data_IF_080900498963
#
_entry.id   IF_080900498963
#
_cell.length_a   1.000
_cell.length_b   1.000
_cell.length_c   1.000
_cell.angle_alpha   90.00
_cell.angle_beta   90.00
_cell.angle_gamma   90.00
#
_symmetry.space_group_name_H-M   'P 1'
#
loop_
_entity.id
_entity.type
_entity.pdbx_description
1 polymer ?
#
# COMPACT_ATOMS: atom_id res chain seq x y z
N UNK A 1 -2.21 -73.65 17.98
CA UNK A 1 -1.21 -72.69 18.65
C UNK A 1 -0.58 -71.32 17.91
N UNK A 2 -0.08 -72.00 16.37
CA UNK A 2 0.56 -71.01 16.33
C UNK A 2 0.10 -70.00 14.81
N UNK A 3 -1.24 -70.17 14.56
CA UNK A 3 -2.14 -69.52 13.80
C UNK A 3 -2.21 -68.61 14.65
N UNK A 4 -3.05 -68.92 15.83
CA UNK A 4 -3.56 -67.45 16.75
C UNK A 4 -2.87 -66.77 17.04
N UNK A 5 -1.14 -66.91 17.18
CA UNK A 5 0.07 -65.89 17.44
C UNK A 5 -0.09 -65.36 15.99
N UNK A 6 -0.44 -65.50 14.90
CA UNK A 6 0.67 -65.18 13.47
C UNK A 6 -0.62 -64.32 13.10
N UNK A 7 -1.83 -64.30 13.26
CA UNK A 7 -3.61 -63.68 13.44
C UNK A 7 -3.18 -62.36 14.04
N UNK A 8 -3.01 -62.25 15.69
CA UNK A 8 -2.72 -61.20 16.37
C UNK A 8 -2.04 -60.22 15.94
N UNK A 9 -0.62 -60.98 15.28
CA UNK A 9 0.73 -60.10 14.50
C UNK A 9 -0.31 -59.24 13.46
N UNK A 10 -0.61 -60.06 12.95
CA UNK A 10 -1.20 -59.34 11.46
C UNK A 10 -2.66 -58.30 11.86
N UNK A 11 -3.26 -58.34 12.65
CA UNK A 11 -4.19 -57.75 12.99
C UNK A 11 -3.31 -55.90 13.80
N UNK A 12 -2.14 -56.35 14.92
CA UNK A 12 -1.39 -55.36 15.72
C UNK A 12 -0.38 -54.57 14.34
N UNK A 13 -0.47 -55.19 13.05
CA UNK A 13 0.71 -54.72 12.42
C UNK A 13 -0.65 -53.75 11.50
N UNK A 14 -1.63 -53.54 11.04
CA UNK A 14 -2.98 -53.30 10.78
C UNK A 14 -3.69 -51.86 11.45
N UNK A 15 -3.03 -52.11 12.62
CA UNK A 15 -3.56 -50.82 13.41
C UNK A 15 -2.41 -50.06 13.25
N UNK A 16 -1.11 -49.48 12.59
CA UNK A 16 -0.33 -48.91 12.79
C UNK A 16 -0.27 -48.28 11.38
N UNK A 17 -0.70 -48.73 10.33
CA UNK A 17 -1.19 -47.96 8.91
C UNK A 17 -2.18 -47.13 9.02
N UNK A 18 -2.60 -45.45 9.67
CA UNK A 18 -1.47 -44.69 8.89
C UNK A 18 -1.97 -42.90 9.36
N UNK A 19 -1.25 -42.80 10.21
CA UNK A 19 -1.07 -40.83 10.54
C UNK A 19 -0.76 -40.63 9.25
N UNK A 20 -2.00 -40.18 8.10
CA UNK A 20 -1.72 -39.26 7.34
C UNK A 20 -1.47 -37.84 7.98
N UNK A 21 0.14 -37.73 8.09
CA UNK A 21 -0.06 -36.01 8.53
C UNK A 21 -0.38 -35.41 7.52
N UNK A 22 -1.61 -34.64 7.43
CA UNK A 22 -1.91 -33.80 6.53
C UNK A 22 -0.94 -32.47 7.33
N UNK A 23 0.10 -32.22 6.10
CA UNK A 23 0.51 -30.49 6.44
C UNK A 23 -0.26 -29.51 6.19
N UNK A 24 -1.29 -29.31 7.05
CA UNK A 24 -2.22 -28.21 6.93
C UNK A 24 -1.72 -26.90 7.18
N UNK A 25 -1.93 -26.16 5.83
CA UNK A 25 -1.38 -24.71 5.87
C UNK A 25 -1.56 -23.78 7.13
N UNK A 26 -0.44 -23.77 7.66
CA UNK A 26 -0.48 -22.12 9.00
C UNK A 26 -1.23 -21.56 8.56
N UNK A 27 -1.89 -20.53 7.51
CA UNK A 27 -2.66 -19.91 7.57
C UNK A 27 -3.78 -20.11 6.85
N UNK A 28 -4.29 -21.46 6.58
CA UNK A 28 -5.76 -21.71 6.02
C UNK A 28 -5.17 -22.15 4.64
N UNK A 29 -6.52 -22.42 3.88
CA UNK A 29 -6.67 -22.56 2.29
C UNK A 29 -7.71 -21.63 1.47
N UNK A 30 -7.47 -20.85 0.52
CA UNK A 30 -7.93 -20.67 -0.09
C UNK A 30 -8.58 -20.90 -1.30
N UNK A 31 -9.48 -21.29 -2.11
CA UNK A 31 -10.03 -22.43 -3.00
C UNK A 31 -8.79 -23.52 -3.23
N UNK A 32 -8.39 -24.31 -2.52
CA UNK A 32 -7.36 -25.51 -2.69
C UNK A 32 -6.11 -25.10 -2.42
N UNK A 33 -5.84 -23.74 -2.35
CA UNK A 33 -4.11 -23.22 -2.49
C UNK A 33 -3.82 -22.84 -0.92
N UNK A 34 -2.49 -22.84 -0.43
CA UNK A 34 -2.37 -22.65 0.82
C UNK A 34 -2.05 -21.42 0.90
N UNK A 35 -2.65 -20.72 1.79
CA UNK A 35 -2.02 -18.79 1.91
C UNK A 35 -1.10 -18.74 2.65
N UNK A 36 -0.44 -17.72 1.65
CA UNK A 36 0.85 -16.90 2.51
C UNK A 36 0.67 -15.60 3.06
N UNK A 37 1.35 -14.83 3.85
CA UNK A 37 0.99 -14.03 4.86
C UNK A 37 2.01 -13.04 3.86
N UNK A 38 1.16 -11.57 3.52
CA UNK A 38 1.76 -10.42 3.44
C UNK A 38 2.27 -9.18 4.27
N UNK A 39 3.66 -9.04 4.28
CA UNK A 39 3.81 -8.11 5.50
C UNK A 39 5.24 -7.26 4.65
N UNK A 40 4.11 -5.60 4.81
CA UNK A 40 4.98 -4.58 4.34
C UNK A 40 5.59 -3.88 5.71
N UNK A 41 6.24 -3.06 6.05
CA UNK A 41 6.85 -2.39 6.50
C UNK A 41 6.91 -2.96 7.96
N UNK A 42 6.93 -4.69 8.35
CA UNK A 42 6.78 -4.90 9.34
C UNK A 42 4.94 -5.14 9.79
N UNK A 43 4.01 -4.66 9.16
CA UNK A 43 2.48 -4.38 9.07
C UNK A 43 2.36 -5.47 8.31
N UNK A 44 1.50 -6.49 8.88
CA UNK A 44 0.62 -7.51 8.10
C UNK A 44 -0.57 -6.81 7.23
N UNK A 45 -0.78 -7.51 6.44
CA UNK A 45 -1.72 -7.37 5.30
C UNK A 45 -3.01 -7.98 5.48
N UNK A 46 -4.06 -7.66 6.22
CA UNK A 46 -4.92 -8.19 6.16
C UNK A 46 -5.84 -8.21 4.72
N UNK A 47 -6.51 -9.16 4.90
CA UNK A 47 -7.32 -9.77 3.57
C UNK A 47 -8.91 -10.28 4.33
N UNK A 48 -9.98 -9.62 3.39
CA UNK A 48 -11.16 -9.76 3.76
C UNK A 48 -11.69 -11.38 2.95
N UNK A 49 -12.76 -11.58 3.72
CA UNK A 49 -13.96 -12.51 3.05
C UNK A 49 -13.82 -12.59 1.73
N UNK A 50 -13.63 -11.74 0.41
CA UNK A 50 -13.87 -11.16 -0.80
C UNK A 50 -12.65 -10.79 -1.38
N UNK A 51 -11.77 -10.79 -0.78
CA UNK A 51 -10.32 -10.82 -1.08
C UNK A 51 -9.61 -12.05 -1.61
N UNK A 52 -8.59 -11.93 -2.57
CA UNK A 52 -7.62 -13.15 -2.90
C UNK A 52 -6.57 -12.86 -2.12
N UNK A 53 -6.06 -13.73 -0.88
CA UNK A 53 -5.09 -13.80 -0.39
C UNK A 53 -3.46 -13.79 -0.75
N UNK A 54 -2.82 -13.33 -0.43
CA UNK A 54 -1.58 -14.42 -1.08
C UNK A 54 -1.44 -15.65 -1.14
N UNK A 55 -1.07 -16.28 -1.81
CA UNK A 55 -1.34 -17.26 -2.27
C UNK A 55 -0.12 -18.58 -2.79
N UNK A 56 0.39 -20.06 -1.91
CA UNK A 56 1.20 -20.41 -2.76
C UNK A 56 0.75 -21.75 -3.55
N UNK A 57 1.47 -21.32 -4.89
CA UNK A 57 1.13 -22.29 -6.00
C UNK A 57 2.71 -23.19 -6.63
N UNK A 58 2.61 -24.73 -6.81
CA UNK A 58 3.36 -24.67 -7.14
C UNK A 58 4.62 -24.51 -6.34
N UNK A 59 4.72 -24.08 -5.28
CA UNK A 59 5.91 -23.94 -4.20
C UNK A 59 6.68 -22.64 -4.27
N UNK A 60 5.46 -21.57 -5.62
CA UNK A 60 5.64 -20.09 -5.69
C UNK A 60 4.66 -19.32 -4.82
N UNK A 61 5.22 -18.20 -4.46
CA UNK A 61 3.84 -16.96 -3.64
C UNK A 61 3.44 -16.26 -4.85
N UNK A 62 2.10 -16.51 -5.00
CA UNK A 62 1.11 -15.52 -5.77
C UNK A 62 0.47 -14.23 -5.13
N UNK A 63 1.14 -13.30 -5.49
CA UNK A 63 0.29 -11.96 -4.76
C UNK A 63 -0.58 -11.44 -5.68
N UNK A 64 -1.76 -10.75 -4.43
CA UNK A 64 -2.53 -9.84 -5.13
C UNK A 64 -1.98 -9.11 -5.60
N UNK A 65 -2.37 -8.70 -7.20
CA UNK A 65 -1.58 -7.31 -7.65
C UNK A 65 -1.99 -6.24 -7.13
N UNK A 66 -3.66 -5.96 -6.53
CA UNK A 66 -3.98 -4.86 -6.34
C UNK A 66 -3.55 -4.76 -5.02
N UNK A 67 -2.67 -5.87 -4.12
CA UNK A 67 -2.68 -5.33 -2.46
C UNK A 67 -1.28 -4.49 -2.84
N UNK A 68 -0.37 -5.40 -3.60
CA UNK A 68 0.88 -4.62 -4.16
C UNK A 68 1.29 -3.64 -4.72
N UNK A 69 0.21 -3.00 -5.15
CA UNK A 69 0.02 -1.90 -6.62
C UNK A 69 -0.36 -0.82 -4.78
N UNK A 70 -1.21 -0.66 -4.12
CA UNK A 70 -1.21 -0.43 -2.78
C UNK A 70 0.18 -0.24 -1.91
N UNK A 71 0.64 -0.71 -1.64
CA UNK A 71 2.10 -1.48 -1.07
C UNK A 71 3.40 -0.80 -1.64
N UNK A 72 3.37 -0.71 -2.80
CA UNK A 72 4.23 -0.21 -4.21
C UNK A 72 4.17 1.42 -4.49
N UNK A 73 2.79 1.98 -4.02
CA UNK A 73 2.44 3.21 -4.27
C UNK A 73 2.16 3.50 -5.68
N UNK A 74 1.65 2.51 -6.41
CA UNK A 74 1.65 2.48 -7.85
C UNK A 74 0.02 2.96 -8.58
N UNK A 75 0.06 3.05 -9.47
CA UNK A 75 -1.76 3.52 -10.25
C UNK A 75 -1.42 2.00 -11.27
N UNK A 76 -2.48 1.39 -11.05
CA UNK A 76 -3.14 0.34 -11.40
C UNK A 76 -4.38 0.35 -12.33
N UNK A 77 -3.96 -0.27 -13.78
CA UNK A 77 -5.20 -0.28 -14.68
C UNK A 77 -4.96 -1.80 -15.41
N UNK A 78 -6.86 -1.93 -15.06
CA UNK A 78 -7.23 -3.49 -15.78
C UNK A 78 -7.39 -2.85 -17.21
N UNK A 79 -6.70 -3.80 -18.44
CA UNK A 79 -7.53 -3.92 -19.50
C UNK A 79 -8.49 -5.00 -19.71
N UNK A 80 -9.38 -4.98 -19.88
CA UNK A 80 -10.53 -6.37 -19.54
C UNK A 80 -10.35 -7.15 -21.38
N UNK A 81 -10.12 -5.95 -21.98
CA UNK A 81 -9.92 -7.13 -23.67
C UNK A 81 -8.66 -7.67 -23.98
N UNK A 82 -8.05 -7.04 -23.93
CA UNK A 82 -6.57 -8.06 -23.23
C UNK A 82 -6.16 -8.62 -22.39
N UNK A 83 -7.12 -8.78 -21.09
CA UNK A 83 -6.74 -9.05 -19.97
C UNK A 83 -5.50 -9.17 -19.43
N UNK A 84 -5.49 -7.99 -19.67
CA UNK A 84 -3.64 -7.24 -18.87
C UNK A 84 -4.00 -6.17 -18.25
N UNK A 85 -3.01 -6.35 -16.85
CA UNK A 85 -2.71 -5.39 -16.02
C UNK A 85 -1.75 -4.44 -16.10
N UNK A 86 -1.84 -3.40 -16.36
CA UNK A 86 -0.54 -2.54 -16.40
C UNK A 86 -0.22 -1.56 -14.57
N UNK A 87 1.04 -1.62 -14.45
CA UNK A 87 1.39 -1.34 -13.25
C UNK A 87 2.43 0.25 -13.57
N UNK A 88 1.84 1.14 -13.26
CA UNK A 88 2.61 2.82 -13.22
C UNK A 88 3.39 2.91 -12.19
N UNK A 89 4.93 3.05 -12.07
CA UNK A 89 5.24 3.26 -10.83
C UNK A 89 6.08 4.75 -11.13
N UNK A 90 5.51 5.88 -11.26
CA UNK A 90 5.74 7.14 -10.84
C UNK A 90 6.15 7.23 -9.86
N UNK A 91 8.18 8.21 -10.25
CA UNK A 91 8.39 8.67 -8.79
C UNK A 91 7.85 9.93 -8.49
N UNK A 92 8.06 9.98 -7.22
CA UNK A 92 7.34 11.32 -6.72
C UNK A 92 8.02 11.81 -5.19
N UNK A 93 8.94 12.65 -5.51
CA UNK A 93 9.69 13.32 -4.67
C UNK A 93 8.54 14.51 -3.85
N UNK A 94 9.09 14.56 -2.59
CA UNK A 94 7.83 15.71 -2.16
C UNK A 94 9.28 16.48 -0.77
N UNK A 95 8.97 17.18 -0.21
CA UNK A 95 9.52 18.22 0.79
C UNK A 95 8.22 19.51 0.82
N UNK A 96 8.92 20.04 2.05
CA UNK A 96 7.43 20.81 2.69
C UNK A 96 8.42 22.06 2.90
N UNK A 97 7.89 23.26 2.91
CA UNK A 97 8.64 24.86 3.01
C UNK A 97 7.31 25.62 3.47
N UNK A 98 7.73 26.19 4.82
CA UNK A 98 6.57 27.18 5.00
C UNK A 98 6.79 28.53 4.58
N UNK A 99 8.21 28.98 3.26
CA UNK A 99 8.19 30.23 2.22
C UNK A 99 8.21 29.50 1.08
N UNK A 100 8.22 30.21 0.18
CA UNK A 100 9.17 30.25 -1.34
C UNK A 100 9.28 31.95 -1.45
N UNK A 101 10.20 32.35 -1.25
CA UNK A 101 11.03 33.78 -2.01
C UNK A 101 11.73 33.30 -2.94
N UNK A 102 11.37 34.01 -4.25
CA UNK A 102 12.29 33.99 -5.37
C UNK A 102 13.53 34.42 -5.66
N UNK A 103 14.18 34.59 -4.14
CA UNK A 103 15.50 34.90 -4.26
C UNK A 103 16.29 34.27 -2.73
N UNK A 104 15.56 33.55 -2.76
CA UNK A 104 15.94 33.01 -0.76
C UNK A 104 16.07 31.46 -0.89
N UNK A 105 16.93 30.88 -0.24
CA UNK A 105 17.09 29.35 0.43
C UNK A 105 15.66 28.64 0.27
N UNK A 106 15.09 27.56 -0.16
CA UNK A 106 14.13 27.04 0.38
C UNK A 106 14.23 25.98 1.47
N UNK A 107 14.20 26.92 2.78
CA UNK A 107 14.39 25.77 4.13
C UNK A 107 13.29 24.34 4.38
N UNK A 108 13.58 23.29 3.82
CA UNK A 108 12.37 22.39 4.05
C UNK A 108 12.05 22.07 5.78
N UNK A 109 11.28 21.45 5.79
CA UNK A 109 10.90 21.30 7.63
C UNK A 109 10.30 19.60 7.40
N UNK A 110 10.64 18.87 8.25
CA UNK A 110 10.08 17.87 8.75
C UNK A 110 9.55 17.54 10.13
N UNK A 111 9.58 18.23 10.82
CA UNK A 111 9.27 18.34 12.42
C UNK A 111 8.64 19.61 12.64
N UNK A 112 7.66 19.55 13.25
CA UNK A 112 6.39 20.40 13.85
C UNK A 112 6.24 20.45 15.24
N UNK A 113 6.05 21.66 16.13
CA UNK A 113 5.87 21.51 17.47
C UNK A 113 4.33 21.01 17.48
N UNK A 114 3.83 20.05 18.90
CA UNK A 114 2.22 19.66 19.08
C UNK A 114 1.87 20.79 19.54
N UNK A 115 0.70 21.21 18.66
CA UNK A 115 -0.65 21.94 19.41
C UNK A 115 -0.43 23.34 18.25
N UNK A 116 0.27 23.58 17.52
CA UNK A 116 0.78 24.39 16.81
C UNK A 116 -0.46 24.30 15.32
N UNK A 117 -0.20 25.21 14.71
CA UNK A 117 -1.15 25.67 13.48
C UNK A 117 -0.03 25.91 12.19
N UNK A 118 0.18 25.15 11.09
CA UNK A 118 1.09 25.99 9.90
C UNK A 118 0.18 25.89 8.77
N UNK A 119 0.89 26.91 8.29
CA UNK A 119 0.74 27.11 6.79
C UNK A 119 1.80 26.26 5.91
N UNK A 120 1.96 25.85 4.79
CA UNK A 120 3.05 25.30 4.25
C UNK A 120 2.62 24.68 2.65
N UNK A 121 3.79 24.93 2.27
CA UNK A 121 3.52 24.35 0.66
C UNK A 121 4.14 22.75 0.64
N UNK A 122 3.43 21.80 0.22
CA UNK A 122 4.11 20.60 -0.32
C UNK A 122 4.59 20.82 -1.78
N UNK A 123 6.08 20.97 -2.18
CA UNK A 123 6.44 20.93 -3.03
C UNK A 123 6.84 19.58 -3.60
N UNK A 124 6.34 19.07 -5.05
CA UNK A 124 6.24 18.19 -5.33
C UNK A 124 6.78 17.82 -6.62
N UNK A 125 8.19 17.21 -7.16
CA UNK A 125 8.64 16.75 -8.68
C UNK A 125 8.02 15.10 -8.69
N UNK A 126 7.42 14.54 -9.93
CA UNK A 126 6.68 13.79 -10.26
C UNK A 126 7.74 13.56 -12.07
N UNK A 127 8.56 12.57 -11.90
CA UNK A 127 9.10 11.79 -13.20
C UNK A 127 8.57 10.45 -13.42
N UNK A 128 9.10 10.23 -14.88
CA UNK A 128 8.59 9.04 -15.17
C UNK A 128 7.16 8.19 -14.80
N UNK A 129 6.21 9.31 -14.97
CA UNK A 129 5.07 9.07 -15.48
C UNK A 129 4.34 8.53 -17.02
N UNK A 130 4.08 7.35 -16.93
CA UNK A 130 4.22 6.61 -18.17
C UNK A 130 2.26 6.59 -18.48
N UNK A 131 1.64 7.40 -17.63
CA UNK A 131 0.43 7.17 -17.73
C UNK A 131 -0.53 8.65 -18.06
N UNK A 132 -1.60 9.07 -18.61
CA UNK A 132 -2.44 9.97 -18.70
C UNK A 132 -2.92 9.56 -16.78
N UNK A 133 -3.10 11.24 -16.69
CA UNK A 133 -3.79 11.81 -15.04
C UNK A 133 -4.58 12.67 -15.55
N UNK A 134 -5.57 13.21 -14.82
CA UNK A 134 -6.93 14.07 -14.44
C UNK A 134 -6.44 14.75 -13.81
N UNK A 135 -6.14 14.38 -12.31
CA UNK A 135 -5.86 15.31 -11.21
C UNK A 135 -4.80 14.40 -10.24
N UNK A 136 -4.57 15.38 -9.28
CA UNK A 136 -3.43 14.98 -8.51
C UNK A 136 -4.43 15.10 -7.06
N UNK A 137 -4.25 14.57 -5.93
CA UNK A 137 -4.68 14.98 -4.58
C UNK A 137 -3.94 14.66 -3.50
N UNK A 138 -3.71 16.04 -2.96
CA UNK A 138 -3.03 15.80 -1.78
C UNK A 138 -3.67 15.80 -0.13
N UNK A 139 -3.35 15.40 0.55
CA UNK A 139 -4.07 14.87 1.62
C UNK A 139 -3.02 14.90 2.90
N UNK A 140 -2.98 15.55 3.92
CA UNK A 140 -2.81 15.02 5.27
C UNK A 140 -3.05 14.54 6.59
N UNK A 141 -2.85 12.84 6.98
CA UNK A 141 -3.64 12.60 8.34
C UNK A 141 -2.81 12.48 9.25
N UNK A 142 -3.81 12.62 10.20
CA UNK A 142 -3.33 12.88 11.63
C UNK A 142 -2.54 11.36 12.23
N UNK A 143 -2.09 11.05 13.19
CA UNK A 143 -1.38 9.55 13.66
C UNK A 143 -2.99 8.61 14.37
N UNK A 144 -4.25 9.28 14.04
CA UNK A 144 -5.24 8.90 14.54
C UNK A 144 -6.04 8.54 13.03
N UNK A 145 -5.24 9.05 11.67
CA UNK A 145 -6.08 8.57 10.85
C UNK A 145 -6.76 9.14 9.98
N UNK A 146 -7.20 10.38 10.78
CA UNK A 146 -8.25 11.03 10.13
C UNK A 146 -7.52 12.55 9.33
N UNK A 147 -7.75 12.98 8.30
CA UNK A 147 -7.73 13.94 7.63
C UNK A 147 -7.47 15.30 8.71
N UNK A 148 -6.49 15.83 8.37
CA UNK A 148 -6.62 17.14 9.34
C UNK A 148 -7.45 18.66 8.81
N UNK A 149 -6.94 18.76 7.37
CA UNK A 149 -7.71 19.37 6.51
C UNK A 149 -8.47 18.82 5.18
N UNK A 150 -9.57 19.29 4.79
CA UNK A 150 -10.02 19.04 3.41
C UNK A 150 -8.98 19.22 2.32
N UNK A 151 -8.61 17.77 1.78
CA UNK A 151 -7.55 17.43 0.68
C UNK A 151 -7.85 18.12 -0.52
N UNK A 152 -6.33 18.62 -0.77
CA UNK A 152 -6.41 19.77 -1.92
C UNK A 152 -6.24 18.83 -3.19
N UNK A 153 -7.26 19.04 -4.54
CA UNK A 153 -6.91 18.65 -5.61
C UNK A 153 -6.61 19.74 -6.62
N UNK A 154 -5.62 19.52 -7.69
CA UNK A 154 -5.22 20.11 -8.78
C UNK A 154 -4.99 19.25 -9.97
N UNK A 155 -6.17 19.59 -11.05
CA UNK A 155 -6.30 19.15 -12.03
C UNK A 155 -5.29 19.23 -12.82
N UNK A 156 -4.99 18.57 -13.38
CA UNK A 156 -3.53 18.52 -14.73
C UNK A 156 -4.30 18.31 -16.16
N UNK A 157 -3.86 19.57 -16.87
CA UNK A 157 -4.60 19.02 -18.47
C UNK A 157 -3.54 18.79 -19.13
N UNK A 158 -2.28 18.63 -18.77
CA UNK A 158 -1.02 18.28 -19.87
C UNK A 158 -0.02 17.12 -19.28
N UNK A 159 -0.90 15.56 -18.97
CA UNK A 159 0.01 14.75 -18.20
C UNK A 159 1.17 14.18 -18.82
N UNK A 160 2.50 15.72 -18.77
CA UNK A 160 3.58 15.54 -18.72
C UNK A 160 4.18 14.40 -17.91
N UNK A 161 5.26 13.27 -18.98
CA UNK A 161 6.19 12.61 -18.17
C UNK A 161 6.45 13.09 -16.86
N UNK A 162 7.28 14.03 -16.43
CA UNK A 162 7.90 14.86 -15.86
C UNK A 162 7.10 16.61 -15.72
N UNK A 163 6.96 16.77 -14.01
CA UNK A 163 6.62 17.81 -13.63
C UNK A 163 7.00 18.43 -12.39
N UNK A 164 6.74 19.62 -12.35
CA UNK A 164 6.92 20.34 -10.47
C UNK A 164 5.48 21.00 -10.20
N UNK A 165 4.86 20.49 -8.70
CA UNK A 165 4.06 21.02 -8.27
C UNK A 165 4.24 21.57 -7.21
N UNK A 166 3.36 22.89 -6.93
CA UNK A 166 4.01 23.44 -5.15
C UNK A 166 2.12 23.21 -4.92
N UNK A 167 1.86 22.76 -3.99
CA UNK A 167 0.33 22.71 -3.06
C UNK A 167 0.27 23.44 -1.51
N UNK A 168 -0.07 24.31 -1.68
CA UNK A 168 -0.44 25.15 -0.77
C UNK A 168 -1.27 24.54 0.12
N UNK A 169 -0.51 24.37 1.56
CA UNK A 169 -2.23 23.85 2.96
C UNK A 169 -1.89 24.89 3.91
N UNK A 170 -3.35 25.38 4.26
CA UNK A 170 -3.91 26.17 5.12
C UNK A 170 -4.28 25.32 6.19
N UNK A 171 -3.68 26.44 7.42
CA UNK A 171 -4.75 26.09 8.55
C UNK A 171 -4.55 24.53 9.64
N UNK A 172 -2.87 23.76 9.00
CA UNK A 172 -2.79 22.56 8.94
C UNK A 172 -2.73 22.15 10.89
N UNK A 173 -3.36 22.12 11.38
CA UNK A 173 -3.33 21.73 12.83
C UNK A 173 -2.47 20.60 13.14
N UNK A 174 -1.40 20.41 14.52
CA UNK A 174 -0.67 19.75 14.89
C UNK A 174 -0.91 18.95 16.41
N UNK A 175 -2.27 19.04 16.49
CA UNK A 175 -2.79 18.54 18.06
C UNK A 175 -2.59 17.38 18.22
N UNK A 176 -1.93 16.29 17.80
CA UNK A 176 -1.41 15.04 18.21
C UNK A 176 -0.28 14.83 18.30
N UNK A 177 0.50 13.79 19.12
CA UNK A 177 2.21 13.61 19.02
C UNK A 177 1.83 12.84 18.15
N UNK A 178 2.89 12.53 17.40
CA UNK A 178 3.07 11.29 16.58
C UNK A 178 3.44 11.77 15.05
N UNK A 179 3.22 10.70 13.89
CA UNK A 179 3.45 10.73 12.89
C UNK A 179 2.52 11.45 11.99
N UNK A 180 2.31 12.42 11.36
CA UNK A 180 1.73 13.04 10.40
C UNK A 180 1.93 12.60 9.09
N UNK A 181 0.95 12.25 8.27
CA UNK A 181 1.37 11.54 6.91
C UNK A 181 0.92 12.41 5.38
N UNK A 182 1.73 13.28 5.02
CA UNK A 182 1.38 13.84 3.55
C UNK A 182 1.33 12.75 2.69
N UNK A 183 0.14 12.63 2.13
CA UNK A 183 0.26 11.49 1.45
C UNK A 183 0.01 12.10 -0.19
N UNK A 184 0.36 11.79 -1.47
CA UNK A 184 0.03 12.54 -2.95
C UNK A 184 -0.63 11.31 -3.72
N UNK A 185 -1.82 11.31 -4.11
CA UNK A 185 -2.48 10.81 -5.23
C UNK A 185 -2.57 11.29 -6.08
N UNK A 186 -2.83 10.29 -7.36
CA UNK A 186 -2.98 10.44 -8.68
C UNK A 186 -4.93 10.22 -9.45
N UNK A 187 -5.47 10.65 -9.54
CA UNK A 187 -6.22 10.16 -10.64
C UNK A 187 -6.22 9.83 -11.67
N UNK A 188 -5.87 8.36 -12.42
CA UNK A 188 -6.17 8.11 -13.94
C UNK A 188 -7.18 8.60 -14.69
N UNK A 189 -6.71 9.10 -15.85
CA UNK A 189 -7.78 9.09 -17.00
C UNK A 189 -8.34 7.70 -17.12
N UNK A 190 -9.77 8.02 -17.31
CA UNK A 190 -11.06 6.98 -17.29
C UNK A 190 -11.00 6.21 -15.53
N UNK A 191 -10.17 6.67 -14.68
CA UNK A 191 -10.59 6.64 -13.39
C UNK A 191 -11.97 7.29 -12.25
N UNK A 192 -12.63 7.17 -11.89
CA UNK A 192 -13.08 7.67 -10.73
C UNK A 192 -11.85 7.87 -9.37
N UNK A 193 -11.74 7.01 -9.05
CA UNK A 193 -10.95 6.93 -7.67
C UNK A 193 -9.30 6.72 -8.14
N UNK A 194 -9.23 7.83 -6.91
CA UNK A 194 -7.26 8.25 -6.49
C UNK A 194 -6.60 7.35 -5.99
N UNK A 195 -4.97 7.10 -6.46
CA UNK A 195 -4.75 6.03 -5.57
C UNK A 195 -3.22 7.03 -5.39
N UNK A 196 -2.84 6.56 -4.51
CA UNK A 196 -1.94 6.90 -3.55
C UNK A 196 -0.28 6.58 -3.91
N UNK A 197 0.50 7.55 -4.76
CA UNK A 197 1.72 7.42 -5.16
C UNK A 197 2.71 7.47 -4.53
N UNK A 198 2.38 8.69 -3.47
CA UNK A 198 3.96 9.01 -2.60
C UNK A 198 2.99 9.19 -1.02
N UNK A 199 4.28 9.33 -0.32
CA UNK A 199 3.46 9.65 1.26
C UNK A 199 5.18 10.03 1.69
N UNK A 200 4.85 10.94 2.78
CA UNK A 200 5.86 12.03 3.72
C UNK A 200 5.37 12.20 4.55
N UNK A 201 6.40 12.21 5.79
CA UNK A 201 6.21 12.28 7.01
C UNK A 201 6.37 13.60 7.85
N UNK A 202 5.59 14.48 8.49
CA UNK A 202 5.59 15.06 9.34
C UNK A 202 5.98 14.58 10.57
N UNK A 203 7.07 14.97 11.67
CA UNK A 203 6.88 14.16 12.96
C UNK A 203 6.59 16.02 14.17
N UNK A 204 5.44 15.28 14.74
CA UNK A 204 4.69 16.40 15.55
C UNK A 204 5.42 16.01 16.84
N UNK A 205 5.83 16.78 17.57
CA UNK A 205 6.74 16.35 19.17
C UNK A 205 6.46 18.05 19.83
#
# INVERSE_FOLDING_TARGET
>A
MIVRRIFTLMVAFFVLSTAVVTASSIWGEYKGYNIARLVVNNQTKEFGSSDVPPLIVDGKTVLPLRAMSDALQSLLRWDDSSKTAYLYKPNVHMFFTTEVRKDSAIVPFGVVERGKQADFIVFAQVDNLKTTINSVRVSIVSPSGNNVITPVVKSISDSKESFWLKVPLYGVSFDESGTYVVKFAMQQDGSSDYSVVSEKQIQSE
#
